data_IF_372690020712
#
_entry.id   IF_372690020712
#
_cell.length_a   1.000
_cell.length_b   1.000
_cell.length_c   1.000
_cell.angle_alpha   90.00
_cell.angle_beta   90.00
_cell.angle_gamma   90.00
#
_symmetry.space_group_name_H-M   'P 1'
#
loop_
_entity.id
_entity.type
_entity.pdbx_description
1 polymer ?
#
# COMPACT_ATOMS: atom_id res chain seq x y z
N UNK A 1 0.21 -12.72 -14.23
CA UNK A 1 -1.46 -12.31 -13.71
C UNK A 1 -1.14 -10.95 -13.73
N UNK A 2 -2.05 -10.03 -14.22
CA UNK A 2 -2.34 -8.66 -14.08
C UNK A 2 -3.12 -8.23 -12.72
N UNK A 3 -2.60 -7.13 -12.21
CA UNK A 3 -3.63 -6.54 -11.25
C UNK A 3 -4.22 -5.59 -11.87
N UNK A 4 -5.19 -5.22 -11.49
CA UNK A 4 -6.77 -4.09 -11.94
C UNK A 4 -5.28 -2.77 -11.24
N UNK A 5 -5.15 -2.53 -10.91
CA UNK A 5 -4.12 -1.00 -11.08
C UNK A 5 -2.76 -1.45 -9.82
N UNK A 6 -1.81 -0.23 -10.14
CA UNK A 6 -0.56 -0.03 -9.26
C UNK A 6 -0.77 1.18 -8.58
N UNK A 7 -0.68 1.52 -7.24
CA UNK A 7 -0.38 2.27 -6.60
C UNK A 7 1.07 2.54 -6.25
N UNK A 8 1.74 3.40 -6.92
CA UNK A 8 3.28 3.91 -6.28
C UNK A 8 3.09 5.13 -5.42
N UNK A 9 3.82 4.67 -4.44
CA UNK A 9 3.82 5.86 -3.32
C UNK A 9 5.33 5.94 -2.84
N UNK A 10 5.22 7.06 -3.69
CA UNK A 10 7.25 7.96 -3.70
C UNK A 10 6.60 9.14 -3.85
N UNK A 11 7.27 10.00 -2.78
CA UNK A 11 7.43 11.21 -2.85
C UNK A 11 8.34 11.93 -4.05
N UNK A 12 9.68 11.09 -4.68
CA UNK A 12 10.28 11.49 -5.54
C UNK A 12 10.36 10.30 -6.63
N UNK A 13 10.89 9.80 -6.31
CA UNK A 13 11.09 8.84 -7.20
C UNK A 13 10.12 8.42 -7.98
N UNK A 14 9.93 8.52 -10.03
CA UNK A 14 9.19 7.99 -10.48
C UNK A 14 8.61 6.64 -10.77
N UNK A 15 7.69 6.20 -10.87
CA UNK A 15 7.47 4.41 -11.09
C UNK A 15 7.98 3.88 -12.02
N UNK A 16 8.54 2.61 -11.45
CA UNK A 16 9.51 1.63 -12.67
C UNK A 16 8.26 0.50 -13.04
N UNK A 17 7.10 0.72 -13.74
CA UNK A 17 5.90 -0.18 -13.67
C UNK A 17 5.92 0.34 -14.99
N UNK A 18 5.96 -1.15 -16.35
CA UNK A 18 5.29 -0.91 -17.53
C UNK A 18 4.30 -0.02 -17.98
N UNK A 19 4.39 1.48 -18.75
CA UNK A 19 3.31 2.32 -19.10
C UNK A 19 2.00 1.55 -19.25
N UNK A 20 2.28 0.76 -19.71
CA UNK A 20 0.98 -0.77 -20.24
C UNK A 20 0.20 -0.65 -19.31
N UNK A 21 0.26 -0.68 -18.07
CA UNK A 21 -0.60 -0.84 -16.54
C UNK A 21 -0.87 0.42 -16.00
N UNK A 22 -2.29 0.30 -15.35
CA UNK A 22 -2.72 1.72 -14.90
C UNK A 22 -1.77 1.50 -13.56
N UNK A 23 -1.59 3.09 -13.19
CA UNK A 23 -0.48 3.54 -12.09
C UNK A 23 -1.44 4.82 -11.63
N UNK A 24 -1.29 4.93 -10.31
CA UNK A 24 -1.59 5.52 -9.72
C UNK A 24 -0.62 6.38 -8.71
N UNK A 25 0.17 7.24 -9.21
CA UNK A 25 1.75 7.82 -8.42
C UNK A 25 0.97 8.79 -7.30
N UNK A 26 1.29 8.33 -5.94
CA UNK A 26 0.45 9.13 -5.41
C UNK A 26 2.00 9.72 -4.11
N UNK A 27 2.03 10.78 -3.44
CA UNK A 27 3.39 11.56 -3.00
C UNK A 27 3.17 11.38 -1.33
N UNK A 28 1.80 11.45 -1.12
CA UNK A 28 1.80 11.87 0.55
C UNK A 28 0.62 10.62 1.10
N UNK A 29 0.59 11.05 2.33
CA UNK A 29 -0.78 10.15 2.98
C UNK A 29 -1.73 10.78 2.78
N UNK A 30 -2.59 11.83 2.52
CA UNK A 30 -3.61 12.11 2.30
C UNK A 30 -3.92 11.50 0.77
N UNK A 31 -3.15 12.09 -0.16
CA UNK A 31 -3.12 11.44 -1.53
C UNK A 31 -3.22 9.63 -1.62
N UNK A 32 -2.49 9.24 -0.89
CA UNK A 32 -2.46 7.91 -0.97
C UNK A 32 -4.20 7.22 -0.19
N UNK A 33 -4.69 7.70 0.67
CA UNK A 33 -5.84 7.55 1.26
C UNK A 33 -6.88 8.08 0.43
N UNK A 34 -7.13 8.90 -0.49
CA UNK A 34 -8.36 9.27 -1.70
C UNK A 34 -8.15 8.13 -2.53
N UNK A 35 -6.68 7.95 -3.20
CA UNK A 35 -6.86 6.69 -3.79
C UNK A 35 -7.34 5.72 -3.85
N UNK A 36 -7.39 5.03 -2.61
CA UNK A 36 -7.41 3.93 -1.76
C UNK A 36 -9.20 4.00 -2.20
N UNK A 37 -9.80 4.83 -1.07
CA UNK A 37 -10.99 5.01 -1.75
C UNK A 37 -11.43 5.09 -2.65
N UNK A 38 -11.03 5.32 -4.06
CA UNK A 38 -11.61 5.90 -5.05
C UNK A 38 -11.88 4.11 -5.73
N UNK A 39 -10.70 2.88 -5.57
CA UNK A 39 -10.11 1.74 -5.39
C UNK A 39 -11.44 1.03 -5.37
N UNK A 40 -11.90 1.95 -4.43
CA UNK A 40 -12.88 0.85 -3.41
C UNK A 40 -12.99 -1.21 -3.57
N UNK A 41 -13.44 -1.37 -3.64
CA UNK A 41 -13.99 -3.31 -3.45
C UNK A 41 -12.42 -3.68 -4.83
N UNK A 42 -11.90 -2.67 -5.63
CA UNK A 42 -11.10 -3.56 -6.54
C UNK A 42 -9.65 -3.29 -5.78
N UNK A 43 -9.91 -2.68 -4.63
CA UNK A 43 -8.20 -2.61 -4.12
C UNK A 43 -7.69 -4.21 -3.59
N UNK A 44 -8.09 -4.30 -3.56
CA UNK A 44 -7.44 -6.37 -3.55
C UNK A 44 -7.02 -7.08 -4.65
N UNK A 45 -7.35 -6.21 -5.87
CA UNK A 45 -7.27 -6.81 -6.74
C UNK A 45 -5.57 -5.73 -7.10
N UNK A 46 -5.44 -5.08 -6.62
CA UNK A 46 -4.22 -4.24 -6.43
C UNK A 46 -2.73 -4.28 -6.10
N UNK A 47 -1.44 -3.56 -6.63
CA UNK A 47 -0.89 -3.82 -5.97
C UNK A 47 0.14 -2.48 -5.64
N UNK A 48 0.83 -2.33 -4.04
CA UNK A 48 0.91 -1.57 -3.60
C UNK A 48 2.84 -1.19 -3.40
N UNK A 49 3.20 0.33 -3.67
CA UNK A 49 4.44 -0.13 -3.38
C UNK A 49 4.91 1.03 -2.79
N UNK A 50 5.30 0.62 -1.72
CA UNK A 50 5.56 1.30 -0.83
C UNK A 50 6.50 2.03 -0.72
N UNK A 51 6.86 3.29 -0.21
CA UNK A 51 8.10 4.16 0.23
C UNK A 51 7.68 4.35 1.36
N UNK A 52 8.66 4.72 2.39
CA UNK A 52 8.42 4.65 3.84
C UNK A 52 8.66 5.91 4.42
N UNK A 53 10.05 6.63 3.81
CA UNK A 53 10.12 8.49 4.01
C UNK A 53 8.99 9.39 3.21
N UNK A 54 8.05 9.90 3.28
CA UNK A 54 7.37 10.86 2.50
C UNK A 54 7.26 12.54 2.81
N UNK A 55 8.59 12.38 3.25
CA UNK A 55 8.63 14.10 3.83
C UNK A 55 8.19 14.51 4.79
N UNK A 56 7.64 15.62 5.19
CA UNK A 56 7.12 15.53 6.69
C UNK A 56 5.39 15.00 6.77
N UNK A 57 5.34 15.23 7.99
CA UNK A 57 3.87 14.52 8.42
C UNK A 57 4.25 13.04 8.20
N UNK A 58 2.75 11.83 8.02
CA UNK A 58 2.91 10.79 7.75
C UNK A 58 3.53 9.90 7.07
N UNK A 59 3.72 8.78 7.23
CA UNK A 59 4.99 7.80 6.28
C UNK A 59 4.58 6.76 5.88
N UNK A 60 5.10 6.17 5.20
CA UNK A 60 4.77 4.79 4.53
C UNK A 60 4.18 4.02 5.41
N UNK A 61 4.84 3.72 6.28
CA UNK A 61 4.44 3.05 8.00
C UNK A 61 2.84 3.48 8.49
N UNK A 62 2.23 4.49 8.34
CA UNK A 62 0.98 4.97 8.41
C UNK A 62 0.16 4.74 7.15
N UNK A 63 0.57 4.85 5.85
CA UNK A 63 0.01 4.62 5.36
C UNK A 63 -0.65 2.95 4.61
N UNK A 64 0.03 1.97 5.34
CA UNK A 64 0.11 0.59 5.37
C UNK A 64 -0.55 0.17 6.39
N UNK A 65 -0.76 0.88 7.44
CA UNK A 65 -1.89 0.80 8.82
C UNK A 65 -2.84 1.32 8.12
N UNK A 66 -3.26 2.79 7.56
CA UNK A 66 -4.50 3.24 6.91
C UNK A 66 -4.88 1.91 5.91
N UNK A 67 -4.33 1.22 5.03
CA UNK A 67 -4.82 0.14 3.80
C UNK A 67 -5.36 -1.14 4.86
N UNK A 68 -4.46 -1.42 5.67
CA UNK A 68 -4.94 -2.95 6.30
C UNK A 68 -6.59 -2.62 7.30
N UNK A 69 -6.47 -1.50 8.14
CA UNK A 69 -7.46 -1.16 8.55
C UNK A 69 -8.72 -1.27 8.12
N UNK A 70 -8.76 -0.33 7.23
CA UNK A 70 -10.03 0.26 6.21
C UNK A 70 -9.97 -1.27 5.66
N UNK A 71 -9.38 -2.51 4.70
CA UNK A 71 -9.66 -3.63 4.26
C UNK A 71 -10.27 -4.05 5.06
N UNK A 72 -10.12 -4.24 6.10
CA UNK A 72 -10.75 -4.84 6.85
C UNK A 72 -12.04 -4.50 7.76
N UNK A 73 -12.04 -3.04 8.16
CA UNK A 73 -13.35 -2.49 7.91
C UNK A 73 -14.23 -3.04 7.12
N UNK A 74 -14.22 -3.18 5.67
CA UNK A 74 -15.20 -2.98 4.57
C UNK A 74 -15.04 -4.25 4.36
N UNK A 75 -14.47 -5.07 4.38
CA UNK A 75 -14.90 -6.49 4.15
C UNK A 75 -13.83 -7.10 2.61
N UNK A 76 -13.16 -5.86 2.55
CA UNK A 76 -12.44 -6.12 1.24
C UNK A 76 -10.79 -6.87 1.48
N UNK A 77 -10.77 -7.44 0.50
CA UNK A 77 -9.08 -8.23 0.10
C UNK A 77 -7.58 -7.03 0.51
N UNK A 78 -6.84 -7.62 1.30
CA UNK A 78 -5.52 -6.74 1.11
C UNK A 78 -5.21 -7.15 -0.06
N UNK A 79 -4.50 -5.87 -0.58
CA UNK A 79 -3.62 -6.18 -1.66
C UNK A 79 -2.28 -6.87 -1.74
N UNK A 80 -1.94 -6.74 -3.00
CA UNK A 80 -0.60 -7.27 -3.08
C UNK A 80 0.70 -6.13 -2.51
N UNK A 81 1.72 -6.32 -2.15
CA UNK A 81 2.75 -5.45 -1.66
C UNK A 81 4.24 -5.45 -2.06
N UNK A 82 4.88 -4.36 -2.11
CA UNK A 82 6.43 -4.13 -2.03
C UNK A 82 6.96 -2.92 -1.49
N UNK A 83 8.11 -2.91 -1.05
CA UNK A 83 8.48 -1.73 -0.08
C UNK A 83 10.10 -1.65 -1.08
N UNK A 84 10.04 0.00 -1.20
CA UNK A 84 10.98 0.48 -1.86
C UNK A 84 11.81 1.52 -1.76
N UNK A 85 11.95 0.83 -0.17
CA UNK A 85 12.44 1.93 0.78
C UNK A 85 14.14 1.26 1.23
N UNK A 86 14.51 2.08 1.00
CA UNK A 86 16.55 1.60 1.90
C UNK A 86 16.25 1.79 3.21
N UNK A 87 15.47 2.37 3.83
CA UNK A 87 15.86 2.57 5.36
C UNK A 87 14.76 0.86 6.03
N UNK A 88 15.95 0.26 6.39
CA UNK A 88 15.84 -1.21 6.62
C UNK A 88 14.44 -1.08 7.89
N UNK A 89 14.45 0.05 9.15
CA UNK A 89 13.72 0.34 9.65
C UNK A 89 12.46 0.44 9.62
N UNK A 90 12.29 1.19 8.51
CA UNK A 90 11.01 1.47 7.63
C UNK A 90 10.58 0.64 7.08
N UNK A 91 11.37 -0.46 6.23
CA UNK A 91 10.58 -1.56 6.02
C UNK A 91 9.97 -2.64 6.77
N UNK A 92 11.05 -3.02 7.77
CA UNK A 92 10.57 -3.83 8.91
C UNK A 92 8.55 -3.43 9.09
N UNK A 93 8.58 -2.04 9.28
CA UNK A 93 7.74 -1.35 10.21
C UNK A 93 6.16 -1.74 9.31
N UNK A 94 6.56 -1.64 7.92
CA UNK A 94 5.78 -1.67 7.19
C UNK A 94 5.25 -2.85 6.76
N UNK A 95 6.65 -3.77 6.59
CA UNK A 95 6.36 -5.53 6.84
C UNK A 95 5.41 -5.95 7.57
N UNK A 96 5.60 -5.77 8.92
CA UNK A 96 4.99 -5.98 10.33
C UNK A 96 3.42 -5.40 10.35
N UNK A 97 2.72 -5.03 9.30
CA UNK A 97 1.60 -4.59 9.30
C UNK A 97 0.58 -5.44 8.61
N UNK A 98 1.47 -5.81 7.33
CA UNK A 98 0.98 -6.97 6.78
C UNK A 98 1.11 -8.69 7.54
N UNK A 99 2.47 -8.52 8.29
CA UNK A 99 2.50 -9.98 8.87
C UNK A 99 1.26 -9.90 9.91
N UNK A 100 1.43 -8.97 10.56
CA UNK A 100 -0.03 -9.16 11.47
C UNK A 100 -1.75 -9.28 11.33
N UNK A 101 -1.67 -8.79 10.28
CA UNK A 101 -2.97 -8.93 8.99
C UNK A 101 -2.67 -10.42 8.76
N UNK A 102 -1.78 -10.76 8.26
CA UNK A 102 -1.74 -12.23 7.81
C UNK A 102 -2.20 -13.46 8.97
N UNK A 103 -1.59 -13.57 9.71
CA UNK A 103 -1.60 -14.24 11.58
C UNK A 103 -3.27 -14.25 11.92
N UNK A 104 -4.05 -13.16 11.77
CA UNK A 104 -5.31 -13.21 12.07
C UNK A 104 -6.07 -14.22 11.41
N UNK A 105 -5.78 -13.45 10.07
CA UNK A 105 -6.60 -14.04 9.03
C UNK A 105 -6.00 -15.71 8.74
N UNK A 106 -5.03 -16.23 8.71
CA UNK A 106 -4.68 -17.59 9.19
C UNK A 106 -5.42 -18.26 10.52
N UNK A 107 -5.11 -17.79 12.06
CA UNK A 107 -6.00 -18.10 13.03
C UNK A 107 -7.81 -17.97 12.66
N UNK A 108 -8.04 -17.44 11.76
CA UNK A 108 -9.67 -17.62 11.42
C UNK A 108 -9.89 -18.65 10.93
N UNK A 109 -8.89 -19.56 10.17
CA UNK A 109 -9.24 -20.16 9.20
C UNK A 109 -9.30 -21.32 9.59
#
# INVERSE_FOLDING_TARGET
MKYYAHIWLDDFRPPCIPQTETIAWVKDYDSFVSQVKVFGDKIGQCKVYFDHDLGKGENGYDCAKFLVDWCLENGYGVPDYSIQSSNPVGRQNIESVFESYWKVKLAEC
#
